data_IF_595306236084
#
_entry.id   IF_595306236084
#
_cell.length_a   1.000
_cell.length_b   1.000
_cell.length_c   1.000
_cell.angle_alpha   90.00
_cell.angle_beta   90.00
_cell.angle_gamma   90.00
#
_symmetry.space_group_name_H-M   'P 1'
#
loop_
_entity.id
_entity.type
_entity.pdbx_description
1 polymer ?
#
# COMPACT_ATOMS: atom_id res chain seq x y z
N UNK A 1 -16.35 -145.51 93.57
CA UNK A 1 -16.49 -144.03 92.90
C UNK A 1 -17.30 -143.45 92.67
N UNK A 2 -17.05 -141.86 93.84
CA UNK A 2 -18.07 -141.13 94.20
C UNK A 2 -17.97 -139.70 93.03
N UNK A 3 -19.16 -139.95 92.34
CA UNK A 3 -19.21 -139.02 90.91
C UNK A 3 -19.40 -137.65 91.90
N UNK A 4 -20.01 -137.77 93.19
CA UNK A 4 -20.16 -136.48 93.66
C UNK A 4 -19.15 -135.41 93.82
N UNK A 5 -18.07 -136.14 93.72
CA UNK A 5 -16.73 -134.49 94.29
C UNK A 5 -16.66 -134.21 92.79
N UNK A 6 -16.35 -134.95 91.65
CA UNK A 6 -15.92 -134.69 90.51
C UNK A 6 -17.27 -133.67 90.06
N UNK A 7 -18.22 -133.92 90.28
CA UNK A 7 -19.49 -133.24 90.04
C UNK A 7 -19.05 -130.96 90.90
N UNK A 8 -18.85 -132.07 92.01
CA UNK A 8 -18.62 -130.13 92.64
C UNK A 8 -17.38 -129.33 92.18
N UNK A 9 -16.28 -130.07 91.83
CA UNK A 9 -14.96 -129.67 90.65
C UNK A 9 -15.46 -128.93 89.74
N UNK A 10 -16.11 -129.89 88.91
CA UNK A 10 -16.40 -129.41 87.50
C UNK A 10 -17.22 -128.12 87.50
N UNK A 11 -18.17 -127.94 88.73
CA UNK A 11 -19.03 -126.57 89.07
C UNK A 11 -18.59 -125.68 89.62
N UNK A 12 -17.47 -125.24 90.13
CA UNK A 12 -16.62 -124.69 90.39
C UNK A 12 -15.50 -124.24 89.52
N UNK A 13 -15.40 -125.23 88.36
CA UNK A 13 -14.82 -124.79 87.42
C UNK A 13 -15.50 -124.02 86.45
N UNK A 14 -16.33 -124.35 86.38
CA UNK A 14 -17.61 -123.66 85.05
C UNK A 14 -18.04 -122.79 85.54
N UNK A 15 -17.99 -121.99 87.02
CA UNK A 15 -18.32 -120.94 87.89
C UNK A 15 -17.35 -120.06 87.72
N UNK A 16 -16.15 -120.62 87.41
CA UNK A 16 -14.63 -119.82 87.25
C UNK A 16 -14.62 -119.15 86.03
N UNK A 17 -14.92 -120.43 85.10
CA UNK A 17 -15.18 -120.10 83.57
C UNK A 17 -16.41 -119.43 82.90
N UNK A 18 -17.45 -119.00 83.50
CA UNK A 18 -18.28 -118.31 83.45
C UNK A 18 -17.81 -116.87 83.73
N UNK A 19 -17.54 -116.51 85.39
CA UNK A 19 -16.66 -115.25 85.76
C UNK A 19 -15.49 -114.34 84.37
N UNK A 20 -15.11 -115.27 84.10
CA UNK A 20 -13.78 -115.10 83.17
C UNK A 20 -14.35 -114.72 81.71
N UNK A 21 -15.43 -115.69 81.21
CA UNK A 21 -16.15 -115.43 80.49
C UNK A 21 -16.95 -113.80 80.17
N UNK A 22 -17.59 -113.30 81.21
CA UNK A 22 -18.12 -112.50 81.68
C UNK A 22 -17.08 -111.30 81.49
N UNK A 23 -16.18 -111.06 81.85
CA UNK A 23 -14.35 -110.46 82.40
C UNK A 23 -14.24 -110.02 80.71
N UNK A 24 -13.78 -111.32 79.99
CA UNK A 24 -13.36 -110.95 78.81
C UNK A 24 -14.70 -110.32 77.86
N UNK A 25 -15.87 -110.84 77.41
CA UNK A 25 -16.79 -109.77 77.29
C UNK A 25 -16.93 -108.52 77.52
N UNK A 26 -16.88 -108.37 78.98
CA UNK A 26 -16.44 -106.90 79.02
C UNK A 26 -15.69 -105.86 78.61
N UNK A 27 -14.36 -106.80 78.55
CA UNK A 27 -12.89 -106.23 77.67
C UNK A 27 -12.97 -106.23 76.71
N UNK A 28 -13.84 -107.10 76.20
CA UNK A 28 -13.57 -107.02 74.32
C UNK A 28 -14.77 -105.83 73.75
N UNK A 29 -15.95 -105.61 74.76
CA UNK A 29 -16.61 -104.59 74.55
C UNK A 29 -16.06 -102.54 74.96
N UNK A 30 -15.05 -102.87 75.43
CA UNK A 30 -14.38 -101.97 76.35
C UNK A 30 -13.46 -101.48 75.27
N UNK A 31 -12.66 -102.83 74.36
CA UNK A 31 -11.93 -102.81 72.94
C UNK A 31 -12.32 -101.99 71.82
N UNK A 32 -13.66 -102.50 71.92
CA UNK A 32 -14.36 -102.41 70.65
C UNK A 32 -15.13 -100.64 70.78
N UNK A 33 -15.44 -100.27 71.78
CA UNK A 33 -15.77 -98.80 72.10
C UNK A 33 -14.60 -97.88 71.66
N UNK A 34 -13.27 -98.43 72.25
CA UNK A 34 -11.86 -97.53 72.02
C UNK A 34 -11.86 -97.40 70.68
N UNK A 35 -12.26 -99.01 69.85
CA UNK A 35 -11.58 -99.10 68.09
C UNK A 35 -12.14 -97.99 67.74
N UNK A 36 -14.22 -98.05 67.56
CA UNK A 36 -14.70 -96.65 66.84
C UNK A 36 -14.48 -95.55 67.56
N UNK A 37 -14.03 -95.52 69.05
CA UNK A 37 -13.51 -93.74 69.26
C UNK A 37 -11.98 -93.59 68.37
N UNK A 38 -11.43 -94.17 68.43
CA UNK A 38 -9.90 -94.29 67.33
C UNK A 38 -10.00 -93.86 65.75
N UNK A 39 -11.40 -94.55 65.15
CA UNK A 39 -11.51 -94.51 64.04
C UNK A 39 -12.39 -92.91 63.63
N UNK A 40 -12.98 -92.56 64.48
CA UNK A 40 -13.84 -91.29 64.39
C UNK A 40 -12.74 -90.65 64.78
N UNK A 41 -11.42 -90.13 65.67
CA UNK A 41 -10.21 -89.53 65.78
C UNK A 41 -9.81 -89.33 64.49
N UNK A 42 -9.44 -90.69 63.47
CA UNK A 42 -8.40 -90.46 62.98
C UNK A 42 -9.29 -90.24 61.16
N UNK A 43 -10.64 -90.22 61.25
CA UNK A 43 -11.57 -89.53 60.26
C UNK A 43 -11.31 -87.97 60.70
N UNK A 44 -11.69 -87.34 61.88
CA UNK A 44 -11.62 -86.28 62.31
C UNK A 44 -10.41 -85.57 61.49
N UNK A 45 -9.11 -86.39 61.44
CA UNK A 45 -7.94 -85.68 61.39
C UNK A 45 -7.52 -85.61 60.25
N UNK A 46 -8.39 -86.75 58.85
CA UNK A 46 -8.38 -86.54 57.67
C UNK A 46 -9.12 -85.27 57.01
N UNK A 47 -10.32 -85.07 57.92
CA UNK A 47 -10.84 -84.17 57.14
C UNK A 47 -10.36 -82.70 57.72
N UNK A 48 -9.38 -82.74 58.87
CA UNK A 48 -8.52 -81.47 58.85
C UNK A 48 -7.57 -81.05 57.98
N UNK A 49 -7.09 -82.43 57.44
CA UNK A 49 -5.88 -82.77 56.48
C UNK A 49 -6.08 -82.02 54.84
N UNK A 50 -7.65 -82.41 54.92
CA UNK A 50 -8.02 -81.96 53.18
C UNK A 50 -8.61 -80.37 53.79
N UNK A 51 -9.38 -79.60 55.01
CA UNK A 51 -9.06 -78.61 55.08
C UNK A 51 -7.99 -77.88 55.05
N UNK A 52 -7.02 -78.03 55.34
CA UNK A 52 -5.69 -77.81 55.08
C UNK A 52 -4.89 -77.11 54.24
N UNK A 53 -4.86 -78.47 53.67
CA UNK A 53 -4.72 -78.64 52.12
C UNK A 53 -5.00 -77.41 51.11
N UNK A 54 -6.58 -77.20 51.39
CA UNK A 54 -7.44 -76.44 50.61
C UNK A 54 -6.88 -75.43 50.93
N UNK A 55 -6.77 -74.69 52.22
CA UNK A 55 -6.33 -73.74 52.33
C UNK A 55 -5.26 -73.19 52.28
N UNK A 56 -4.29 -74.30 52.33
CA UNK A 56 -3.18 -74.11 51.52
C UNK A 56 -3.07 -73.87 49.72
N UNK A 57 -3.70 -74.14 48.98
CA UNK A 57 -3.71 -74.43 47.49
C UNK A 57 -4.43 -72.55 47.07
N UNK A 58 -5.35 -71.88 48.19
CA UNK A 58 -6.21 -71.14 48.33
C UNK A 58 -4.73 -70.02 49.00
N UNK A 59 -4.44 -70.30 49.92
CA UNK A 59 -3.09 -69.21 50.08
C UNK A 59 -2.10 -69.07 49.17
N UNK A 60 -1.81 -70.25 47.85
CA UNK A 60 -0.78 -70.00 46.90
C UNK A 60 -1.44 -69.46 45.98
N UNK A 61 -2.56 -69.23 45.40
CA UNK A 61 -3.47 -68.23 44.41
C UNK A 61 -3.80 -66.88 44.52
N UNK A 62 -3.59 -66.61 45.73
CA UNK A 62 -3.75 -65.51 46.58
C UNK A 62 -2.04 -64.65 46.77
N UNK A 63 -0.93 -64.98 46.69
CA UNK A 63 0.23 -65.18 46.73
C UNK A 63 0.56 -64.55 45.21
N UNK A 64 -0.38 -65.33 44.20
CA UNK A 64 0.30 -65.57 42.80
C UNK A 64 -0.36 -64.24 42.31
N UNK A 65 -1.92 -63.77 42.86
CA UNK A 65 -2.42 -62.39 42.49
C UNK A 65 -2.10 -61.26 42.86
N UNK A 66 -1.60 -61.44 44.30
CA UNK A 66 -0.68 -60.43 45.13
C UNK A 66 0.70 -60.29 44.00
N UNK A 67 1.42 -60.72 43.36
CA UNK A 67 2.85 -60.74 42.85
C UNK A 67 2.34 -60.25 41.44
N UNK A 68 1.27 -60.73 40.91
CA UNK A 68 0.72 -59.65 39.48
C UNK A 68 0.02 -58.32 40.11
N UNK A 69 -1.10 -58.18 40.47
CA UNK A 69 -0.78 -56.63 41.06
C UNK A 69 0.26 -56.31 41.60
N UNK A 70 0.87 -56.32 42.01
CA UNK A 70 2.33 -55.64 42.32
C UNK A 70 2.98 -55.76 41.12
N UNK A 71 3.39 -56.07 40.40
CA UNK A 71 3.95 -55.78 39.06
C UNK A 71 2.82 -54.60 38.25
N UNK A 72 2.04 -55.06 38.39
CA UNK A 72 0.88 -53.96 37.42
C UNK A 72 0.78 -52.72 37.70
N UNK A 73 1.09 -52.41 39.56
CA UNK A 73 1.50 -51.42 39.90
C UNK A 73 2.36 -50.38 39.94
N UNK A 74 3.54 -51.48 39.50
CA UNK A 74 4.89 -50.93 39.73
C UNK A 74 4.61 -50.22 37.76
N UNK A 75 3.82 -50.74 37.03
CA UNK A 75 3.79 -50.45 35.52
C UNK A 75 3.15 -49.41 35.47
N UNK A 76 2.15 -49.26 36.36
CA UNK A 76 1.10 -47.96 36.40
C UNK A 76 1.92 -47.13 37.15
N UNK A 77 3.10 -46.82 38.27
CA UNK A 77 3.78 -46.54 38.28
C UNK A 77 5.10 -45.19 37.04
N UNK A 78 5.43 -46.45 36.94
CA UNK A 78 6.20 -45.79 35.76
C UNK A 78 5.76 -45.25 34.43
N UNK A 79 4.01 -45.45 33.85
CA UNK A 79 3.55 -44.92 33.39
C UNK A 79 2.93 -43.26 33.51
N UNK A 80 2.56 -43.31 35.20
CA UNK A 80 2.32 -41.87 35.54
C UNK A 80 3.71 -41.04 35.26
N UNK A 81 4.75 -41.49 36.04
CA UNK A 81 6.14 -40.74 35.80
C UNK A 81 6.28 -40.15 34.16
N UNK A 82 6.55 -41.12 33.37
CA UNK A 82 5.88 -40.66 32.05
C UNK A 82 5.37 -39.36 31.49
N UNK A 83 4.24 -39.51 32.07
CA UNK A 83 3.24 -38.90 31.74
C UNK A 83 3.59 -37.49 32.73
N UNK A 84 3.73 -37.77 33.48
CA UNK A 84 4.30 -36.52 34.34
C UNK A 84 5.41 -35.14 33.71
N UNK A 85 6.20 -36.25 33.44
CA UNK A 85 7.37 -35.55 32.45
C UNK A 85 6.59 -35.10 31.10
N UNK A 86 5.84 -35.82 30.54
CA UNK A 86 4.88 -34.90 28.93
C UNK A 86 4.59 -33.45 29.04
N UNK A 87 3.74 -33.90 30.83
CA UNK A 87 3.14 -32.63 30.88
C UNK A 87 3.58 -31.30 31.69
N UNK A 88 5.36 -31.68 32.07
CA UNK A 88 6.29 -30.33 32.73
C UNK A 88 6.67 -29.99 31.23
N UNK A 89 6.87 -30.71 30.13
CA UNK A 89 7.83 -30.06 28.99
C UNK A 89 6.22 -29.52 28.21
N UNK A 90 5.01 -29.92 28.43
CA UNK A 90 4.10 -29.20 27.39
C UNK A 90 3.90 -27.58 28.13
N UNK A 91 4.11 -27.76 29.84
CA UNK A 91 4.24 -26.54 30.49
C UNK A 91 4.94 -25.48 30.36
N UNK A 92 6.20 -26.35 29.92
CA UNK A 92 7.57 -25.14 29.38
C UNK A 92 7.36 -24.65 27.94
N UNK A 93 6.67 -25.36 26.88
CA UNK A 93 6.54 -25.17 25.78
C UNK A 93 5.29 -23.69 25.92
N UNK A 94 4.29 -24.11 26.80
CA UNK A 94 2.70 -23.29 27.03
C UNK A 94 3.88 -21.89 27.66
N UNK A 95 4.76 -21.67 28.32
CA UNK A 95 5.39 -20.38 29.20
C UNK A 95 6.62 -19.76 27.82
N UNK A 96 6.87 -20.82 27.08
CA UNK A 96 7.83 -20.23 25.74
C UNK A 96 7.24 -19.16 24.92
N UNK A 97 5.88 -19.90 24.30
CA UNK A 97 4.91 -19.01 23.55
C UNK A 97 4.52 -18.18 24.08
N UNK A 98 4.16 -18.02 25.43
CA UNK A 98 3.46 -16.87 26.28
C UNK A 98 4.15 -16.03 26.42
N UNK A 99 5.64 -15.99 26.89
CA UNK A 99 6.73 -14.87 26.59
C UNK A 99 6.77 -14.51 25.19
N UNK A 100 6.81 -15.14 24.66
CA UNK A 100 7.31 -14.67 23.20
C UNK A 100 5.72 -13.83 22.62
N UNK A 101 4.45 -14.34 22.55
CA UNK A 101 3.55 -13.78 22.37
C UNK A 101 3.29 -12.29 23.08
N UNK A 102 3.52 -11.81 24.53
CA UNK A 102 3.91 -10.63 25.37
C UNK A 102 5.00 -10.12 24.47
N UNK A 103 5.99 -10.47 23.84
CA UNK A 103 7.44 -9.89 23.57
C UNK A 103 6.68 -9.16 21.83
N UNK A 104 6.10 -9.90 21.16
CA UNK A 104 5.47 -9.53 19.98
C UNK A 104 4.17 -8.48 20.09
N UNK A 105 3.48 -8.81 20.90
CA UNK A 105 2.17 -7.96 21.13
C UNK A 105 2.92 -6.13 21.60
N UNK A 106 4.28 -6.10 22.65
CA UNK A 106 4.93 -4.82 22.85
C UNK A 106 5.52 -4.45 22.12
N UNK A 107 6.16 -5.62 20.77
CA UNK A 107 6.84 -5.06 19.60
C UNK A 107 5.48 -4.19 18.71
N UNK A 108 4.28 -5.04 18.72
CA UNK A 108 3.51 -4.22 17.78
C UNK A 108 2.95 -2.66 18.31
N UNK A 109 3.00 -2.80 20.00
CA UNK A 109 2.42 -1.48 20.49
C UNK A 109 3.27 -0.95 20.04
N UNK A 110 4.46 -0.98 19.99
CA UNK A 110 5.69 0.37 19.83
C UNK A 110 5.57 0.70 18.41
N UNK A 111 5.22 -0.48 17.16
CA UNK A 111 4.66 0.13 16.02
C UNK A 111 3.67 0.57 15.89
N UNK A 112 2.41 0.64 16.25
CA UNK A 112 1.40 1.85 16.09
C UNK A 112 1.80 3.08 16.81
N UNK A 113 2.08 3.05 17.87
CA UNK A 113 2.77 4.63 18.69
C UNK A 113 3.47 5.43 17.84
N UNK A 114 4.70 4.53 16.78
CA UNK A 114 5.44 5.28 16.25
C UNK A 114 4.70 5.22 14.58
N UNK A 115 3.61 4.66 14.28
CA UNK A 115 2.82 5.30 13.33
C UNK A 115 1.81 6.24 13.28
N UNK A 116 1.18 6.32 14.72
CA UNK A 116 0.49 7.24 15.80
C UNK A 116 1.30 8.74 15.32
N UNK A 117 2.58 8.43 15.79
CA UNK A 117 3.48 9.84 15.46
C UNK A 117 3.83 10.12 13.78
N UNK A 118 4.10 9.45 13.43
CA UNK A 118 4.53 9.59 11.91
C UNK A 118 2.83 10.23 11.73
N UNK A 119 2.01 9.81 11.31
CA UNK A 119 0.77 10.69 10.93
C UNK A 119 0.54 11.59 11.53
N UNK A 120 0.85 11.97 12.57
CA UNK A 120 0.93 13.50 13.26
C UNK A 120 1.83 14.21 12.41
N UNK A 121 2.78 13.43 12.01
CA UNK A 121 4.07 14.54 11.08
C UNK A 121 3.66 14.97 10.20
N UNK A 122 3.19 13.98 9.40
CA UNK A 122 2.16 13.94 7.99
C UNK A 122 1.00 14.91 7.77
N UNK A 123 0.40 15.01 8.93
CA UNK A 123 -0.93 16.59 9.13
C UNK A 123 -0.21 17.54 9.08
N UNK A 124 1.17 17.91 10.08
CA UNK A 124 1.88 19.01 10.27
C UNK A 124 2.59 19.25 8.49
N UNK A 125 3.04 18.34 8.20
CA UNK A 125 3.59 18.81 6.90
C UNK A 125 2.12 19.38 5.55
N UNK A 126 1.22 18.34 5.50
CA UNK A 126 0.02 19.03 5.20
C UNK A 126 -0.77 20.09 5.52
N UNK A 127 -0.53 20.74 6.96
CA UNK A 127 -1.08 21.98 7.28
C UNK A 127 0.22 22.95 6.10
N UNK A 128 1.67 22.66 6.53
CA UNK A 128 2.44 23.44 6.27
C UNK A 128 2.46 23.73 4.92
N UNK A 129 2.22 22.70 3.81
CA UNK A 129 2.60 22.79 2.42
C UNK A 129 0.81 23.84 2.11
N UNK A 130 -0.45 23.94 3.18
CA UNK A 130 -1.55 24.74 2.78
C UNK A 130 -1.13 25.76 3.04
N UNK A 131 -0.41 26.59 3.61
CA UNK A 131 -0.52 27.72 4.03
C UNK A 131 0.92 28.14 2.87
N UNK A 132 1.96 27.07 2.87
CA UNK A 132 2.86 28.01 2.13
C UNK A 132 2.07 28.36 0.48
N UNK A 133 1.17 26.96 -0.40
CA UNK A 133 0.46 27.31 -1.07
C UNK A 133 -0.50 28.95 -1.16
N UNK A 134 -1.01 28.76 0.21
CA UNK A 134 -1.67 30.17 0.29
C UNK A 134 -1.06 30.95 0.02
N UNK A 135 -0.14 31.48 0.41
CA UNK A 135 1.02 32.48 0.24
C UNK A 135 1.34 32.67 -1.38
N UNK A 136 1.81 31.35 -1.71
CA UNK A 136 2.16 31.62 -3.44
C UNK A 136 0.87 31.99 -4.11
N UNK A 137 -0.16 31.87 -3.76
CA UNK A 137 -1.77 32.25 -4.41
C UNK A 137 -1.60 33.52 -4.53
N UNK A 138 -1.26 33.99 -3.03
CA UNK A 138 -1.61 35.27 -3.11
C UNK A 138 -0.41 36.22 -3.38
N UNK A 139 1.05 36.34 -3.21
CA UNK A 139 2.21 36.54 -3.93
C UNK A 139 1.85 36.81 -5.90
N UNK A 140 1.78 35.21 -6.30
CA UNK A 140 0.92 35.63 -7.55
C UNK A 140 -0.16 36.38 -7.98
N UNK A 141 -0.85 36.66 -7.23
CA UNK A 141 -1.96 37.97 -7.16
C UNK A 141 -1.47 39.18 -7.56
N UNK A 142 -0.53 39.37 -6.31
CA UNK A 142 0.24 40.79 -6.35
C UNK A 142 0.91 40.88 -7.39
N UNK A 143 1.76 40.15 -8.03
CA UNK A 143 2.55 40.34 -9.49
C UNK A 143 1.55 40.16 -10.05
N UNK A 144 0.77 39.72 -10.43
CA UNK A 144 -0.50 40.47 -11.41
C UNK A 144 -0.93 41.22 -11.45
N UNK A 145 -1.15 42.22 -10.39
CA UNK A 145 -2.11 43.33 -10.22
C UNK A 145 -0.37 44.43 -10.60
N UNK A 146 0.52 44.17 -9.71
CA UNK A 146 2.00 45.10 -10.28
C UNK A 146 2.28 44.98 -11.97
N UNK A 147 2.08 43.72 -12.40
CA UNK A 147 2.29 43.70 -14.06
C UNK A 147 1.15 44.78 -14.86
N UNK A 148 0.01 44.30 -14.04
CA UNK A 148 -1.20 45.28 -14.90
C UNK A 148 -0.48 46.86 -15.12
N UNK A 149 -0.59 47.09 -13.36
CA UNK A 149 -0.31 48.67 -13.29
C UNK A 149 0.70 49.11 -14.22
N UNK A 150 2.25 48.33 -14.10
CA UNK A 150 3.42 48.61 -14.88
C UNK A 150 2.61 48.61 -16.32
N UNK A 151 1.68 48.05 -16.98
CA UNK A 151 1.42 48.07 -18.45
C UNK A 151 0.91 49.38 -18.50
N UNK A 152 0.10 49.83 -17.50
CA UNK A 152 -0.92 51.26 -17.66
C UNK A 152 0.15 51.77 -17.35
N UNK A 153 1.11 51.97 -16.74
CA UNK A 153 2.11 53.15 -16.93
C UNK A 153 3.21 53.12 -17.82
N UNK A 154 3.00 52.65 -18.16
CA UNK A 154 4.43 52.25 -19.75
C UNK A 154 3.15 52.92 -20.47
N UNK A 155 1.99 52.52 -20.85
CA UNK A 155 0.93 53.15 -21.91
C UNK A 155 0.81 54.53 -21.91
N UNK A 156 0.62 55.11 -20.79
CA UNK A 156 0.91 56.44 -20.11
C UNK A 156 1.60 57.37 -20.55
N UNK A 157 3.06 56.90 -19.91
CA UNK A 157 4.09 57.41 -20.10
C UNK A 157 4.52 57.62 -21.78
N UNK A 158 4.30 56.43 -22.88
CA UNK A 158 3.88 56.79 -24.15
C UNK A 158 3.05 57.94 -24.27
N UNK A 159 1.52 57.68 -23.91
CA UNK A 159 1.54 58.86 -24.60
C UNK A 159 1.46 60.52 -24.20
N UNK A 160 2.63 60.15 -23.43
CA UNK A 160 2.49 61.78 -22.30
C UNK A 160 3.81 61.97 -23.44
N UNK A 161 4.78 60.96 -23.87
CA UNK A 161 5.69 61.61 -24.67
C UNK A 161 5.45 61.97 -26.06
N UNK A 162 4.14 61.38 -26.83
CA UNK A 162 3.84 61.80 -27.81
C UNK A 162 2.96 63.18 -27.75
N UNK A 163 2.33 63.50 -26.65
CA UNK A 163 1.79 64.60 -26.24
C UNK A 163 3.17 65.96 -26.08
N UNK A 164 4.05 65.54 -25.61
CA UNK A 164 5.34 66.37 -25.76
C UNK A 164 5.77 66.37 -26.80
N UNK A 165 5.80 65.41 -27.88
CA UNK A 165 6.39 65.27 -29.46
C UNK A 165 5.56 66.32 -29.87
N UNK A 166 4.26 66.36 -29.89
CA UNK A 166 2.87 67.13 -30.50
C UNK A 166 3.15 68.61 -30.42
N UNK A 167 3.44 68.53 -28.99
CA UNK A 167 3.42 70.32 -28.21
C UNK A 167 4.73 71.02 -29.05
N UNK A 168 5.36 70.29 -29.26
CA UNK A 168 7.30 70.95 -29.93
C UNK A 168 6.76 71.05 -31.99
N UNK A 169 6.31 70.25 -32.35
CA UNK A 169 5.64 70.00 -33.75
C UNK A 169 4.66 71.50 -33.32
N UNK A 170 3.96 71.41 -32.71
CA UNK A 170 2.99 72.71 -33.01
C UNK A 170 3.65 74.44 -32.09
N UNK A 171 4.61 74.25 -31.76
CA UNK A 171 5.55 75.67 -31.40
C UNK A 171 6.62 75.78 -32.56
N UNK A 172 6.87 74.63 -33.67
CA UNK A 172 7.71 74.96 -34.89
C UNK A 172 7.18 74.94 -35.61
N UNK A 173 5.59 74.61 -35.76
CA UNK A 173 4.25 75.40 -36.89
C UNK A 173 3.74 76.73 -36.60
N UNK A 174 4.00 77.00 -35.15
CA UNK A 174 3.63 78.41 -35.05
C UNK A 174 4.59 79.47 -35.20
N UNK A 175 6.28 79.16 -35.24
CA UNK A 175 7.48 80.18 -35.57
C UNK A 175 7.23 80.22 -37.02
N UNK A 176 6.51 79.26 -37.74
CA UNK A 176 6.72 79.30 -39.05
C UNK A 176 5.51 79.90 -39.93
N UNK A 177 4.63 79.95 -38.99
CA UNK A 177 3.43 81.05 -39.23
C UNK A 177 3.88 81.84 -39.28
N UNK A 178 4.49 82.48 -37.96
CA UNK A 178 4.66 84.02 -37.54
C UNK A 178 5.99 84.44 -38.64
N UNK A 179 6.71 83.42 -39.57
CA UNK A 179 7.71 83.69 -40.64
C UNK A 179 7.13 84.42 -42.09
N UNK A 180 6.32 83.07 -42.13
CA UNK A 180 5.33 83.39 -43.24
C UNK A 180 4.68 84.94 -43.12
N UNK A 181 4.13 85.53 -42.48
CA UNK A 181 3.31 86.28 -42.08
C UNK A 181 4.11 87.48 -42.19
N UNK A 182 5.34 87.52 -41.48
CA UNK A 182 6.50 88.93 -41.82
C UNK A 182 6.93 88.73 -43.25
N UNK A 183 7.08 87.81 -43.57
CA UNK A 183 7.56 87.63 -45.54
C UNK A 183 6.33 88.07 -46.20
N UNK A 184 4.95 87.88 -45.83
CA UNK A 184 3.54 88.55 -47.07
C UNK A 184 3.57 89.58 -46.29
N UNK A 185 3.78 90.45 -45.21
CA UNK A 185 4.21 91.95 -44.67
C UNK A 185 4.57 92.57 -45.89
N UNK A 186 5.73 92.33 -45.67
CA UNK A 186 7.36 92.54 -46.57
C UNK A 186 6.87 92.35 -48.30
N UNK A 187 6.64 91.40 -48.71
CA UNK A 187 5.87 91.59 -49.86
C UNK A 187 4.58 92.17 -50.20
N UNK A 188 3.70 92.49 -49.70
CA UNK A 188 2.29 93.67 -49.33
C UNK A 188 3.28 95.23 -49.61
N UNK A 189 3.91 95.33 -48.76
CA UNK A 189 4.77 96.58 -48.74
C UNK A 189 5.27 96.72 -50.15
N UNK A 190 6.48 95.82 -50.66
CA UNK A 190 7.33 95.75 -51.65
C UNK A 190 5.73 96.08 -52.52
N UNK A 191 5.10 95.23 -53.15
CA UNK A 191 3.77 95.48 -53.85
C UNK A 191 2.91 96.87 -53.88
N UNK A 192 2.78 97.34 -52.54
CA UNK A 192 2.48 98.39 -52.62
C UNK A 192 3.03 99.42 -53.56
N UNK A 193 4.44 99.54 -52.89
CA UNK A 193 5.50 100.50 -53.64
C UNK A 193 5.50 100.18 -55.25
N UNK A 194 5.49 98.94 -55.45
CA UNK A 194 5.79 98.35 -57.10
C UNK A 194 4.31 99.19 -57.57
N UNK A 195 3.06 99.58 -56.98
CA UNK A 195 1.92 99.96 -57.33
C UNK A 195 2.05 101.55 -57.44
N UNK A 196 2.32 101.86 -56.87
CA UNK A 196 2.86 103.30 -56.50
C UNK A 196 3.91 103.76 -57.66
N UNK A 197 4.93 102.90 -57.96
CA UNK A 197 5.90 103.14 -58.86
C UNK A 197 4.95 102.88 -60.51
N UNK A 198 4.34 102.18 -60.83
CA UNK A 198 3.48 101.75 -61.49
C UNK A 198 2.36 103.07 -61.62
N UNK A 199 1.76 103.02 -60.99
CA UNK A 199 1.06 104.71 -60.98
C UNK A 199 1.87 105.97 -61.59
N UNK A 200 3.10 105.98 -60.63
CA UNK A 200 3.89 107.00 -61.33
C UNK A 200 4.14 106.83 -62.60
N UNK A 201 4.43 105.75 -63.17
CA UNK A 201 5.08 105.39 -64.38
C UNK A 201 3.59 105.97 -65.48
N UNK A 202 2.88 105.42 -65.36
CA UNK A 202 1.35 105.77 -65.79
C UNK A 202 1.04 107.24 -65.96
N UNK A 203 1.22 108.28 -64.93
CA UNK A 203 1.19 109.61 -64.80
C UNK A 203 2.12 110.16 -65.73
N UNK A 204 3.60 109.24 -65.85
CA UNK A 204 4.46 109.89 -66.77
C UNK A 204 4.16 109.99 -67.94
N UNK A 205 3.90 108.11 -68.57
CA UNK A 205 3.04 107.77 -69.92
C UNK A 205 1.85 108.86 -70.41
N UNK A 206 0.69 109.17 -69.12
CA UNK A 206 0.27 110.00 -69.63
C UNK A 206 0.65 111.27 -70.19
N UNK A 207 1.34 111.96 -69.29
CA UNK A 207 2.19 113.34 -70.10
C UNK A 207 3.21 112.91 -70.89
N UNK A 208 2.91 111.97 -71.72
CA UNK A 208 4.18 111.80 -72.91
C UNK A 208 3.25 111.35 -74.00
N UNK A 209 2.71 112.03 -74.83
CA UNK A 209 2.39 111.81 -76.68
C UNK A 209 1.46 110.35 -76.43
N UNK A 210 0.41 111.64 -77.00
CA UNK A 210 -0.27 111.40 -78.24
C UNK A 210 0.20 110.39 -79.66
N UNK A 211 -0.52 109.58 -80.09
CA UNK A 211 -0.31 108.59 -81.41
C UNK A 211 0.58 107.25 -81.41
N UNK A 212 -0.35 106.23 -81.34
CA UNK A 212 0.18 105.29 -82.70
C UNK A 212 -0.28 103.87 -82.01
N UNK A 213 -1.19 103.16 -83.35
CA UNK A 213 -1.69 102.01 -83.43
C UNK A 213 -1.46 100.76 -83.76
N UNK A 214 -1.75 99.86 -83.76
CA UNK A 214 -0.78 98.12 -84.42
C UNK A 214 -0.65 97.37 -83.44
N UNK A 215 -1.10 95.94 -83.04
CA UNK A 215 -1.87 94.99 -83.75
C UNK A 215 -1.60 93.86 -83.09
N UNK A 216 -2.76 92.94 -83.49
CA UNK A 216 -3.31 91.67 -82.99
C UNK A 216 -2.05 90.27 -82.97
N UNK A 217 -2.26 89.60 -82.26
CA UNK A 217 -2.19 88.38 -82.59
C UNK A 217 -3.13 87.13 -82.18
N UNK A 218 -3.55 85.42 -82.24
CA UNK A 218 -4.37 84.68 -81.63
C UNK A 218 -3.32 83.31 -81.40
N UNK A 219 -4.01 82.37 -80.65
CA UNK A 219 -3.67 81.13 -80.44
C UNK A 219 -1.87 80.41 -80.17
N UNK A 220 -2.10 78.82 -80.29
CA UNK A 220 -3.25 77.97 -79.64
C UNK A 220 -2.31 77.39 -78.35
N UNK A 221 -3.43 76.57 -77.57
CA UNK A 221 -3.11 75.68 -77.05
C UNK A 221 -2.15 74.04 -77.00
N UNK A 222 -1.51 73.02 -76.29
CA UNK A 222 -1.88 71.82 -76.82
C UNK A 222 -1.90 71.09 -74.86
N UNK A 223 -2.70 70.32 -74.51
CA UNK A 223 -3.03 69.27 -74.87
C UNK A 223 -2.59 68.20 -73.63
N UNK A 224 -3.89 67.55 -73.04
CA UNK A 224 -4.25 65.80 -73.03
C UNK A 224 -3.18 64.81 -73.13
N UNK A 225 -2.90 64.09 -72.46
CA UNK A 225 -2.75 62.86 -72.05
C UNK A 225 -2.41 62.59 -70.57
N UNK A 226 -3.05 61.97 -69.67
CA UNK A 226 -3.55 60.25 -70.09
C UNK A 226 -2.05 59.30 -69.76
N UNK A 227 -2.44 58.60 -68.76
CA UNK A 227 -2.03 57.45 -68.28
C UNK A 227 -2.26 56.87 -67.42
N UNK A 228 -3.04 56.32 -66.44
CA UNK A 228 -3.01 55.10 -65.91
C UNK A 228 -1.91 54.06 -66.43
N UNK A 229 -0.86 54.02 -65.42
CA UNK A 229 -0.22 52.72 -65.36
C UNK A 229 -0.78 51.88 -64.33
N UNK A 230 -1.06 50.38 -64.31
CA UNK A 230 -1.69 49.41 -63.81
C UNK A 230 -0.42 48.57 -63.81
N UNK A 231 -0.24 47.89 -62.60
CA UNK A 231 0.48 46.68 -62.77
C UNK A 231 1.79 46.09 -63.08
N UNK A 232 2.26 44.58 -62.93
CA UNK A 232 1.99 43.65 -61.79
C UNK A 232 3.34 43.32 -61.12
N UNK A 233 3.04 41.77 -60.11
CA UNK A 233 3.73 40.95 -59.94
C UNK A 233 5.01 41.52 -58.76
N UNK A 234 5.29 40.40 -57.81
CA UNK A 234 4.83 38.84 -57.89
C UNK A 234 5.02 38.82 -55.79
N UNK A 235 3.93 38.06 -55.50
CA UNK A 235 4.46 36.95 -54.59
C UNK A 235 5.75 36.75 -53.74
N UNK A 236 6.09 36.96 -52.12
CA UNK A 236 5.86 36.11 -51.61
C UNK A 236 5.36 35.26 -50.57
N UNK A 237 4.81 33.91 -50.77
CA UNK A 237 4.77 33.54 -49.38
C UNK A 237 5.56 32.67 -48.90
N UNK A 238 5.81 32.81 -48.07
CA UNK A 238 6.80 32.22 -46.95
C UNK A 238 5.90 31.34 -45.98
N UNK A 239 5.97 30.09 -46.61
CA UNK A 239 5.80 29.05 -45.83
C UNK A 239 6.91 28.78 -44.68
N UNK A 240 6.26 29.42 -43.83
CA UNK A 240 6.97 29.54 -42.61
C UNK A 240 7.01 27.89 -41.66
N UNK A 241 7.45 27.22 -42.03
CA UNK A 241 7.89 25.98 -41.12
C UNK A 241 6.86 25.87 -40.16
N UNK A 242 6.01 25.16 -40.18
CA UNK A 242 5.32 24.29 -38.78
C UNK A 242 6.25 23.15 -38.54
N UNK A 243 6.73 23.74 -37.41
CA UNK A 243 7.76 22.52 -36.65
C UNK A 243 6.95 21.82 -36.32
N UNK A 244 6.86 20.45 -36.80
CA UNK A 244 5.86 19.33 -36.10
C UNK A 244 6.48 18.45 -34.98
N UNK A 245 5.91 18.33 -34.09
CA UNK A 245 6.07 17.92 -32.63
C UNK A 245 6.14 16.31 -32.90
N UNK A 246 6.65 15.69 -33.31
CA UNK A 246 6.67 14.46 -33.35
C UNK A 246 6.79 13.44 -32.05
N UNK A 247 5.72 13.09 -31.68
CA UNK A 247 6.19 11.95 -30.84
C UNK A 247 6.74 10.71 -31.22
N UNK A 248 8.11 10.39 -30.11
CA UNK A 248 8.45 9.30 -30.18
C UNK A 248 8.18 8.15 -28.86
N UNK A 249 8.34 6.98 -29.57
CA UNK A 249 7.69 6.01 -28.10
C UNK A 249 9.48 5.66 -27.69
N UNK A 250 9.07 5.55 -26.09
CA UNK A 250 10.33 5.58 -25.40
C UNK A 250 11.36 3.99 -25.30
N UNK A 251 10.48 3.17 -25.75
CA UNK A 251 10.96 1.83 -25.59
C UNK A 251 11.24 0.96 -26.76
N UNK A 252 10.75 1.66 -28.15
CA UNK A 252 11.57 1.55 -29.27
C UNK A 252 11.58 1.80 -30.75
N UNK A 253 11.57 3.15 -30.14
CA UNK A 253 12.50 4.45 -30.65
C UNK A 253 10.62 4.58 -32.00
N UNK A 254 10.15 4.20 -32.31
CA UNK A 254 8.70 4.45 -33.62
C UNK A 254 8.47 6.03 -33.27
N UNK A 255 8.52 6.58 -34.52
CA UNK A 255 7.96 7.62 -34.87
C UNK A 255 6.25 7.83 -35.09
N UNK A 256 5.66 8.51 -34.25
CA UNK A 256 4.19 8.99 -34.38
C UNK A 256 4.05 10.38 -34.84
N UNK A 257 3.04 10.12 -36.15
CA UNK A 257 2.77 11.34 -36.53
C UNK A 257 1.47 12.26 -35.85
N UNK A 258 1.76 13.48 -35.75
CA UNK A 258 0.95 14.34 -35.01
C UNK A 258 -1.04 14.21 -35.33
N UNK A 259 -1.01 13.35 -36.39
CA UNK A 259 -2.30 13.35 -36.90
C UNK A 259 -2.86 11.36 -35.83
N UNK A 260 -2.18 10.93 -35.46
CA UNK A 260 -2.18 10.05 -35.08
C UNK A 260 -3.07 9.68 -33.01
N UNK A 261 -4.35 9.55 -33.28
CA UNK A 261 -4.52 9.98 -31.80
C UNK A 261 -3.92 9.99 -31.03
N UNK A 262 -4.07 10.48 -29.94
CA UNK A 262 -3.67 10.11 -28.62
C UNK A 262 -3.68 8.50 -28.16
N UNK A 263 -4.79 8.35 -28.52
CA UNK A 263 -5.21 6.93 -27.70
C UNK A 263 -4.66 5.82 -28.36
N UNK A 264 -4.14 5.80 -30.04
CA UNK A 264 -3.62 5.22 -30.80
C UNK A 264 -1.85 5.07 -30.18
N UNK A 265 -1.32 6.31 -29.32
CA UNK A 265 0.09 6.12 -29.43
C UNK A 265 -0.36 5.43 -27.22
N UNK A 266 -1.07 5.67 -27.15
CA UNK A 266 -0.93 5.09 -25.83
C UNK A 266 -1.07 3.49 -25.97
N UNK A 267 -1.96 2.92 -26.26
CA UNK A 267 -2.33 1.88 -26.86
C UNK A 267 -0.91 1.26 -27.08
N UNK A 268 -0.27 1.97 -27.97
CA UNK A 268 1.23 1.40 -28.20
C UNK A 268 2.13 1.29 -27.24
N UNK A 269 2.40 2.34 -26.53
CA UNK A 269 3.39 2.22 -25.17
C UNK A 269 3.06 1.09 -24.31
N UNK A 270 1.41 0.80 -24.18
CA UNK A 270 0.70 -0.16 -22.88
C UNK A 270 1.54 -1.67 -24.07
N UNK A 271 1.56 -1.76 -25.07
CA UNK A 271 1.73 -2.92 -25.52
C UNK A 271 3.14 -3.18 -25.13
N UNK A 272 4.29 -2.37 -24.89
CA UNK A 272 5.43 -3.35 -24.44
C UNK A 272 5.62 -3.31 -22.92
N UNK A 273 4.15 -3.07 -22.39
CA UNK A 273 4.53 -3.55 -20.89
C UNK A 273 3.68 -5.11 -20.42
N UNK A 274 4.31 -5.57 -19.70
CA UNK A 274 3.50 -6.88 -18.83
C UNK A 274 3.23 -6.16 -17.76
N UNK A 275 1.82 -6.38 -17.42
CA UNK A 275 1.42 -6.54 -16.07
C UNK A 275 1.52 -7.59 -14.90
N UNK A 276 1.41 -7.55 -13.83
CA UNK A 276 1.14 -9.01 -12.69
C UNK A 276 0.20 -8.98 -12.47
N UNK A 277 -0.76 -9.92 -12.52
CA UNK A 277 -1.89 -10.48 -11.89
C UNK A 277 -2.27 -10.40 -11.06
N UNK A 278 -0.61 -10.14 -9.80
CA UNK A 278 -0.85 -10.45 -8.70
C UNK A 278 -0.82 -9.69 -7.93
N UNK A 279 -0.20 -8.44 -8.26
CA UNK A 279 -0.21 -6.95 -7.42
C UNK A 279 -0.24 -5.89 -8.36
N UNK A 280 -0.26 -6.00 -9.58
CA UNK A 280 -0.34 -4.48 -11.15
C UNK A 280 1.25 -4.35 -10.85
N UNK A 281 1.98 -4.57 -10.82
CA UNK A 281 3.54 -4.36 -11.15
C UNK A 281 3.49 -4.52 -12.53
N UNK A 282 3.96 -3.38 -12.93
CA UNK A 282 4.12 -3.16 -14.42
C UNK A 282 5.88 -2.59 -15.25
N UNK A 283 6.04 -4.31 -16.11
CA UNK A 283 7.14 -4.30 -16.31
C UNK A 283 7.34 -4.40 -18.02
N UNK A 284 8.79 -3.79 -18.13
CA UNK A 284 9.25 -3.75 -19.74
C UNK A 284 9.22 -5.34 -20.19
N UNK A 285 8.14 -5.33 -21.45
CA UNK A 285 8.45 -6.92 -22.03
C UNK A 285 9.46 -7.18 -22.91
N UNK A 286 10.29 -6.59 -23.09
CA UNK A 286 12.21 -6.50 -23.30
C UNK A 286 13.13 -7.34 -22.01
N UNK A 287 12.20 -7.10 -20.99
CA UNK A 287 13.05 -7.79 -19.34
C UNK A 287 11.93 -9.22 -19.26
N UNK A 288 11.67 -9.53 -20.05
CA UNK A 288 10.67 -11.41 -20.11
C UNK A 288 11.42 -11.69 -18.33
N UNK A 289 12.31 -12.19 -18.18
CA UNK A 289 13.24 -12.81 -17.51
C UNK A 289 12.62 -11.85 -16.25
N UNK A 290 12.78 -10.68 -16.17
CA UNK A 290 12.75 -10.65 -14.47
C UNK A 290 11.09 -10.15 -13.79
N UNK A 291 10.62 -10.27 -15.39
CA UNK A 291 8.66 -10.37 -14.65
C UNK A 291 8.43 -11.84 -14.68
N UNK A 292 9.21 -13.05 -15.32
CA UNK A 292 8.96 -14.34 -14.80
C UNK A 292 9.40 -14.45 -13.37
N UNK A 293 10.75 -14.28 -12.71
CA UNK A 293 10.92 -13.93 -11.84
C UNK A 293 10.26 -13.17 -10.56
N UNK A 294 10.03 -12.17 -11.02
CA UNK A 294 8.91 -11.32 -10.27
C UNK A 294 7.89 -12.22 -9.63
N UNK A 295 7.07 -12.71 -10.71
CA UNK A 295 5.92 -13.70 -11.01
C UNK A 295 6.11 -14.62 -10.01
N UNK A 296 7.39 -15.70 -10.31
CA UNK A 296 7.38 -16.77 -9.64
C UNK A 296 7.77 -16.26 -7.40
N UNK A 297 8.32 -15.52 -7.85
CA UNK A 297 8.20 -14.97 -5.89
C UNK A 297 7.01 -15.03 -5.24
N UNK A 298 6.00 -14.45 -5.85
CA UNK A 298 4.78 -14.70 -5.24
C UNK A 298 4.12 -16.18 -5.14
N UNK A 299 4.65 -17.11 -5.42
CA UNK A 299 5.07 -18.77 -5.23
C UNK A 299 5.52 -19.37 -4.21
N UNK A 300 6.34 -18.31 -3.74
CA UNK A 300 7.00 -18.77 -2.72
C UNK A 300 6.59 -18.64 -1.28
N UNK A 301 5.80 -17.33 -1.59
CA UNK A 301 5.19 -17.25 -0.05
C UNK A 301 4.30 -17.76 0.44
#
# INVERSE_FOLDING_TARGET
ISFQGEVEEIELQNKNLRQENEELKGTCASLQKQNIHLQEELQRKQELQNSLESLRSSKETLEQELNSLKKENAHLQELDECRVAELQQLKEQIQNVTSEKEHLENRLKTALDHMDQLQSQVLDYEKEMENLSQLDCDKTKQLESLKEENRELRVTGTQQQQNQDLMKELEEQKHLLQILQAKKTEADEKNQKLREENDELLRHLSQTTVVSSFSQAAVPAPGAGGLLFGNPYCAFKLTLFVQVSLRKCPMCDEVFPEAVGTEQYQAHVQSHLLECPLCSETFDKSNKQVFDDHVFCHGLE
#
